data_IF_803030772717
#
_entry.id   IF_803030772717
#
_cell.length_a   1.000
_cell.length_b   1.000
_cell.length_c   1.000
_cell.angle_alpha   90.00
_cell.angle_beta   90.00
_cell.angle_gamma   90.00
#
_symmetry.space_group_name_H-M   'P 1'
#
loop_
_entity.id
_entity.type
_entity.pdbx_description
1 polymer ?
#
# COMPACT_ATOMS: atom_id res chain seq x y z
N UNK A 1 7.91 24.65 -3.59
CA UNK A 1 8.84 23.28 -4.02
C UNK A 1 8.78 21.99 -3.17
N UNK A 2 8.97 22.08 -1.84
CA UNK A 2 8.76 21.16 -1.12
C UNK A 2 7.79 20.78 -0.51
N UNK A 3 6.40 20.77 -0.73
CA UNK A 3 5.19 20.70 -0.50
C UNK A 3 4.65 19.39 -1.82
N UNK A 4 5.43 19.80 -3.02
CA UNK A 4 5.12 18.79 -4.13
C UNK A 4 5.82 17.48 -3.79
N UNK A 5 6.49 17.67 -3.92
CA UNK A 5 7.59 16.26 -3.28
C UNK A 5 7.53 15.44 -1.83
N UNK A 6 7.11 16.37 -0.93
CA UNK A 6 6.51 15.50 -0.02
C UNK A 6 5.01 14.77 -0.49
N UNK A 7 3.97 15.45 -1.03
CA UNK A 7 3.27 14.63 -1.72
C UNK A 7 2.88 13.49 -2.63
N UNK A 8 4.43 13.77 -3.44
CA UNK A 8 4.49 12.47 -4.12
C UNK A 8 5.79 11.34 -3.57
N UNK A 9 6.18 11.68 -2.65
CA UNK A 9 6.87 10.44 -1.57
C UNK A 9 5.52 9.87 -0.78
N UNK A 10 4.57 10.95 -0.23
CA UNK A 10 3.83 10.17 0.24
C UNK A 10 2.52 9.10 -0.50
N UNK A 11 2.11 9.33 -1.53
CA UNK A 11 1.77 8.34 -2.84
C UNK A 11 2.35 7.56 -2.76
N UNK A 12 3.68 7.45 -3.41
CA UNK A 12 4.76 6.66 -3.43
C UNK A 12 4.93 5.36 -2.18
N UNK A 13 4.90 5.79 -0.97
CA UNK A 13 5.01 4.92 0.59
C UNK A 13 3.94 4.17 0.32
N UNK A 14 2.39 5.02 -0.01
CA UNK A 14 1.01 4.42 0.45
C UNK A 14 1.04 3.55 -0.59
N UNK A 15 1.94 3.49 -2.12
CA UNK A 15 1.58 2.25 -3.25
C UNK A 15 2.35 1.41 -2.49
N UNK A 16 3.51 1.63 -2.12
CA UNK A 16 4.73 0.45 -1.43
C UNK A 16 4.07 -0.24 -0.37
N UNK A 17 3.60 0.31 0.54
CA UNK A 17 2.60 -0.22 1.40
C UNK A 17 1.61 -1.16 1.25
N UNK A 18 0.53 -0.76 0.18
CA UNK A 18 -0.50 -1.82 -0.38
C UNK A 18 0.22 -2.89 -1.05
N UNK A 19 1.17 -2.16 -1.78
CA UNK A 19 1.77 -3.36 -2.67
C UNK A 19 2.81 -4.65 -1.06
N UNK A 20 3.28 -4.56 -0.46
CA UNK A 20 3.56 -4.72 0.33
C UNK A 20 2.90 -5.70 0.93
N UNK A 21 1.82 -5.61 1.09
CA UNK A 21 0.78 -6.38 1.71
C UNK A 21 0.55 -7.90 0.31
N UNK A 22 0.39 -7.65 -1.11
CA UNK A 22 0.42 -9.22 -1.72
C UNK A 22 1.91 -9.34 -1.59
N UNK A 23 2.70 -8.52 -1.93
CA UNK A 23 4.23 -9.43 -1.73
C UNK A 23 4.72 -10.15 -0.66
N UNK A 24 4.29 -9.55 0.64
CA UNK A 24 4.39 -10.58 1.84
C UNK A 24 3.23 -12.20 1.38
N UNK A 25 1.76 -11.93 1.07
CA UNK A 25 0.87 -13.00 0.77
C UNK A 25 1.72 -13.74 -0.48
N UNK A 26 2.47 -13.31 -1.68
CA UNK A 26 2.98 -13.99 -2.21
C UNK A 26 4.68 -14.69 -1.94
N UNK A 27 5.20 -13.94 -0.58
CA UNK A 27 6.60 -15.22 -0.31
C UNK A 27 5.78 -16.13 0.71
N UNK A 28 4.55 -15.89 1.48
CA UNK A 28 4.41 -16.91 2.19
C UNK A 28 5.08 -18.71 1.67
N UNK A 29 5.60 -19.52 2.13
CA UNK A 29 5.46 -20.82 1.65
C UNK A 29 4.45 -21.48 2.07
N UNK A 30 3.66 -21.43 0.97
CA UNK A 30 2.44 -22.70 1.71
C UNK A 30 3.15 -24.18 1.84
N UNK A 31 2.34 -25.12 2.52
CA UNK A 31 2.74 -26.69 2.50
C UNK A 31 2.96 -27.11 1.32
N UNK A 32 2.81 -26.86 0.26
CA UNK A 32 2.46 -27.24 -1.17
C UNK A 32 3.16 -27.09 -2.27
N UNK A 33 4.27 -26.67 -2.65
CA UNK A 33 4.56 -25.91 -3.99
C UNK A 33 4.22 -25.49 -4.81
N UNK A 34 2.80 -26.29 -5.00
CA UNK A 34 2.09 -26.61 -6.67
C UNK A 34 0.57 -25.97 -6.64
N UNK A 35 -0.06 -25.60 -5.58
CA UNK A 35 -1.11 -25.21 -6.06
C UNK A 35 -1.51 -23.72 -5.07
N UNK A 36 -1.47 -22.43 -5.31
CA UNK A 36 -2.36 -21.42 -4.55
C UNK A 36 -3.21 -21.23 -5.54
N UNK A 37 -4.46 -21.60 -4.64
CA UNK A 37 -6.02 -21.32 -4.88
C UNK A 37 -6.11 -19.77 -4.61
N UNK A 38 -7.00 -19.08 -5.76
CA UNK A 38 -7.43 -17.58 -5.10
C UNK A 38 -8.38 -17.96 -3.87
N UNK A 39 -8.25 -18.96 -3.19
CA UNK A 39 -9.13 -18.63 -1.67
C UNK A 39 -7.80 -18.83 -0.76
N UNK A 40 -6.79 -19.69 -1.06
CA UNK A 40 -5.35 -19.86 0.12
C UNK A 40 -4.64 -17.98 0.00
N UNK A 41 -4.82 -17.36 -1.05
CA UNK A 41 -4.17 -15.97 -1.59
C UNK A 41 -5.31 -15.34 -0.53
N UNK A 42 -6.65 -15.41 -0.50
CA UNK A 42 -7.40 -14.20 -0.02
C UNK A 42 -7.16 -14.39 1.07
N UNK A 43 -7.16 -15.85 1.95
CA UNK A 43 -6.96 -15.87 2.83
C UNK A 43 -5.50 -15.36 3.94
N UNK A 44 -4.48 -15.70 3.14
CA UNK A 44 -3.34 -15.11 3.76
C UNK A 44 -3.21 -13.50 3.24
N UNK A 45 -3.89 -12.76 2.63
CA UNK A 45 -4.50 -11.02 2.78
C UNK A 45 -5.00 -10.76 3.47
N UNK A 46 -5.91 -11.77 3.84
CA UNK A 46 -6.66 -11.47 5.48
C UNK A 46 -5.96 -11.66 6.46
N UNK A 47 -4.60 -12.52 6.63
CA UNK A 47 -3.65 -12.69 7.65
C UNK A 47 -3.03 -11.54 7.92
N UNK A 48 -2.61 -10.94 6.59
CA UNK A 48 -1.62 -9.53 6.67
C UNK A 48 -2.38 -8.88 7.82
N UNK A 49 -4.07 -9.25 7.43
CA UNK A 49 -4.82 -8.13 7.92
C UNK A 49 -5.43 -6.77 7.00
N UNK A 50 -6.27 -5.84 7.74
CA UNK A 50 -6.17 -4.73 7.15
C UNK A 50 -5.00 -3.27 7.34
N UNK A 51 -4.64 -3.43 8.58
CA UNK A 51 -3.62 -2.75 8.67
C UNK A 51 -2.55 -2.19 7.65
N UNK A 52 -1.89 -2.37 6.69
CA UNK A 52 -1.37 -1.87 5.77
C UNK A 52 -1.62 -1.43 4.52
N UNK A 53 -3.38 -2.04 4.87
CA UNK A 53 -4.01 -1.00 3.77
C UNK A 53 -4.81 0.58 4.08
N UNK A 54 -4.81 0.41 6.10
CA UNK A 54 -5.42 1.19 6.36
C UNK A 54 -4.54 2.62 6.43
N UNK A 55 -2.65 2.12 6.57
CA UNK A 55 -1.51 2.73 6.13
C UNK A 55 -1.45 3.31 5.29
N UNK A 56 -1.93 2.41 4.04
CA UNK A 56 -1.83 2.86 2.70
C UNK A 56 -2.56 4.34 2.47
N UNK A 57 -3.86 3.91 2.90
CA UNK A 57 -5.24 5.41 2.35
C UNK A 57 -5.01 6.45 3.19
N UNK A 58 -4.41 6.06 4.93
CA UNK A 58 -3.83 7.46 5.17
C UNK A 58 -3.42 8.24 4.28
N UNK A 59 -1.71 7.57 3.75
CA UNK A 59 -0.48 7.94 3.16
C UNK A 59 -1.10 8.90 2.15
N UNK A 60 -1.66 7.74 1.19
CA UNK A 60 -2.56 8.41 -0.08
C UNK A 60 -3.54 9.55 0.25
N UNK A 61 -4.37 9.85 1.43
CA UNK A 61 -5.10 11.19 1.51
C UNK A 61 -4.27 11.79 1.91
N UNK A 62 -3.17 11.74 2.72
CA UNK A 62 -2.05 12.87 3.06
C UNK A 62 -1.10 13.36 1.80
N UNK A 63 -0.83 12.72 1.30
CA UNK A 63 -0.26 12.70 0.23
C UNK A 63 -1.14 13.52 -1.10
N UNK A 64 -2.43 13.71 -1.67
CA UNK A 64 -3.16 14.27 -1.81
C UNK A 64 -3.37 15.56 -1.92
N UNK A 65 -3.91 15.46 -0.37
CA UNK A 65 -3.79 16.98 0.40
C UNK A 65 -2.83 17.85 -0.02
N UNK A 66 -1.58 17.39 0.57
CA UNK A 66 -0.38 18.32 0.05
C UNK A 66 -0.45 18.15 -1.18
N UNK A 67 -0.32 18.01 -2.29
CA UNK A 67 -0.10 17.81 -3.77
C UNK A 67 -1.37 19.28 -4.02
N UNK A 68 -2.75 18.95 -3.36
CA UNK A 68 -3.62 20.23 -3.41
C UNK A 68 -3.48 21.14 -3.00
N UNK A 69 -2.63 21.08 -1.72
CA UNK A 69 -2.19 22.47 -1.20
C UNK A 69 -0.91 23.40 -2.06
N UNK A 70 -0.44 22.39 -2.06
CA UNK A 70 0.68 22.68 -3.25
C UNK A 70 0.72 23.86 -4.68
N UNK A 71 -0.47 23.10 -5.46
CA UNK A 71 -0.99 23.64 -6.24
C UNK A 71 -1.79 24.94 -6.02
N UNK A 72 -2.43 25.28 -4.45
CA UNK A 72 -2.75 26.35 -4.51
C UNK A 72 -1.65 27.73 -4.40
N UNK A 73 -0.82 27.30 -3.87
CA UNK A 73 0.38 28.09 -3.57
C UNK A 73 1.27 28.75 -4.62
N UNK A 74 0.60 27.67 -5.57
CA UNK A 74 1.78 27.98 -6.91
C UNK A 74 1.13 28.87 -8.05
#
# INVERSE_FOLDING_TARGET
MNRRAAGISMCALALFSFLSRYAFALWYPGDTPTRWGADDFATHVGYVGLGPWFVAAALLLAGIAFLASAERES
#
